data_IF_418510769123
#
_entry.id   IF_418510769123
#
_cell.length_a   1.000
_cell.length_b   1.000
_cell.length_c   1.000
_cell.angle_alpha   90.00
_cell.angle_beta   90.00
_cell.angle_gamma   90.00
#
_symmetry.space_group_name_H-M   'P 1'
#
loop_
_entity.id
_entity.type
_entity.pdbx_description
1 polymer ?
#
# COMPACT_ATOMS: atom_id res chain seq x y z
N UNK A 1 8.62 -7.62 -24.64
CA UNK A 1 8.59 -6.27 -23.45
C UNK A 1 7.32 -6.51 -22.99
N UNK A 2 7.53 -6.68 -21.35
CA UNK A 2 6.73 -6.84 -20.29
C UNK A 2 5.73 -5.87 -19.63
N UNK A 3 4.99 -6.36 -19.34
CA UNK A 3 4.00 -4.95 -18.49
C UNK A 3 3.47 -5.30 -16.83
N UNK A 4 3.71 -4.60 -16.48
CA UNK A 4 3.83 -4.75 -14.67
C UNK A 4 3.01 -3.32 -14.52
N UNK A 5 1.55 -4.03 -13.70
CA UNK A 5 0.98 -2.82 -12.95
C UNK A 5 0.96 -2.88 -11.34
N UNK A 6 1.65 -2.22 -10.66
CA UNK A 6 1.58 -1.67 -9.38
C UNK A 6 0.86 -0.83 -8.76
N UNK A 7 -0.20 -2.04 -8.40
CA UNK A 7 -1.39 -0.84 -7.90
C UNK A 7 -1.46 -1.28 -6.22
N UNK A 8 -1.23 0.10 -5.11
CA UNK A 8 -1.16 0.35 -4.18
C UNK A 8 -2.19 1.63 -3.42
N UNK A 9 -1.90 1.19 -2.16
CA UNK A 9 -2.39 2.34 -1.03
C UNK A 9 -1.55 2.60 -0.03
N UNK A 10 -1.80 4.33 0.06
CA UNK A 10 -0.75 4.47 1.43
C UNK A 10 -1.38 5.50 1.99
N UNK A 11 -1.92 5.27 3.17
CA UNK A 11 -2.52 6.04 4.33
C UNK A 11 -1.41 7.47 4.50
N UNK A 12 -0.35 6.96 5.09
CA UNK A 12 0.51 8.23 5.49
C UNK A 12 1.91 8.18 4.83
N UNK A 13 1.75 7.64 3.03
CA UNK A 13 3.05 7.68 2.27
C UNK A 13 4.07 7.26 2.63
N UNK A 14 4.33 6.33 3.92
CA UNK A 14 5.07 5.00 4.52
C UNK A 14 5.06 4.25 3.72
N UNK A 15 3.83 3.93 2.98
CA UNK A 15 4.36 2.03 2.27
C UNK A 15 4.07 2.02 0.49
N UNK A 16 3.92 3.92 0.25
CA UNK A 16 4.65 4.46 -1.50
C UNK A 16 5.79 4.39 -1.20
N UNK A 17 6.67 4.87 -0.33
CA UNK A 17 8.02 5.00 -0.22
C UNK A 17 8.54 3.57 -0.01
N UNK A 18 7.88 2.67 0.01
CA UNK A 18 8.58 1.13 0.47
C UNK A 18 8.11 0.61 -0.78
N UNK A 19 7.18 0.60 -1.54
CA UNK A 19 7.01 0.14 -3.05
C UNK A 19 7.93 1.17 -3.52
N UNK A 20 8.21 2.05 -3.88
CA UNK A 20 9.00 3.13 -5.14
C UNK A 20 10.55 1.97 -4.53
N UNK A 21 11.14 1.75 -3.49
CA UNK A 21 11.87 0.98 -3.01
C UNK A 21 11.94 -0.99 -3.24
N UNK A 22 11.01 -1.50 -3.11
CA UNK A 22 10.86 -2.45 -3.63
C UNK A 22 10.74 -2.61 -5.44
N UNK A 23 10.27 -1.58 -6.05
CA UNK A 23 10.24 -1.53 -7.56
C UNK A 23 11.19 -0.85 -8.06
N UNK A 24 12.59 -0.23 -7.50
CA UNK A 24 12.87 0.34 -7.96
C UNK A 24 13.96 -0.83 -8.96
N UNK A 25 14.74 -2.14 -8.75
CA UNK A 25 14.87 -2.70 -9.57
C UNK A 25 14.33 -2.94 -10.70
N UNK A 26 13.02 -3.15 -11.20
CA UNK A 26 12.13 -2.97 -11.76
C UNK A 26 12.39 -2.01 -12.77
N UNK A 27 12.24 -1.07 -12.51
CA UNK A 27 12.50 0.16 -13.52
C UNK A 27 13.51 0.64 -14.04
N UNK A 28 15.34 0.08 -13.87
CA UNK A 28 16.35 -0.32 -14.71
C UNK A 28 16.32 -1.20 -15.65
N UNK A 29 15.18 -2.13 -16.04
CA UNK A 29 15.43 -3.50 -17.36
C UNK A 29 14.48 -2.87 -18.26
N UNK A 30 15.25 -3.09 -19.17
CA UNK A 30 14.69 -2.59 -20.63
C UNK A 30 13.61 -3.47 -21.32
N UNK A 31 13.29 -4.55 -20.42
CA UNK A 31 12.48 -5.75 -20.98
C UNK A 31 10.92 -5.25 -20.74
N UNK A 32 11.33 -4.77 -19.55
CA UNK A 32 9.63 -4.29 -18.02
C UNK A 32 9.27 -2.71 -18.74
N UNK A 33 7.74 -2.84 -18.90
CA UNK A 33 7.50 -1.40 -18.66
C UNK A 33 6.53 -1.64 -17.42
N UNK A 34 6.68 -0.48 -16.61
CA UNK A 34 6.16 -0.86 -14.45
C UNK A 34 5.26 0.98 -15.01
N UNK A 35 4.12 0.32 -14.34
CA UNK A 35 2.91 1.93 -14.05
C UNK A 35 2.75 1.28 -12.71
N UNK A 36 2.57 2.57 -12.05
CA UNK A 36 1.85 2.56 -10.64
C UNK A 36 0.66 3.13 -10.17
N UNK A 37 -0.16 2.31 -10.18
CA UNK A 37 -1.87 2.94 -9.93
C UNK A 37 -1.75 3.20 -8.29
N UNK A 38 -1.41 4.58 -7.36
CA UNK A 38 -2.05 4.27 -6.47
C UNK A 38 -3.51 4.53 -6.87
N UNK A 39 -4.40 3.72 -5.58
CA UNK A 39 -5.67 3.69 -5.28
C UNK A 39 -6.02 4.21 -4.14
N UNK A 40 -6.95 4.80 -3.86
CA UNK A 40 -7.65 5.16 -2.47
C UNK A 40 -8.90 4.80 -2.21
N UNK A 41 -9.44 4.42 -1.13
CA UNK A 41 -10.50 3.96 -0.24
C UNK A 41 -11.88 5.07 -1.05
N UNK A 42 -12.69 4.41 -1.09
CA UNK A 42 -14.11 5.41 -1.80
C UNK A 42 -14.28 6.56 -0.52
N UNK A 43 -14.31 5.82 0.98
CA UNK A 43 -14.53 6.73 1.90
C UNK A 43 -13.15 6.65 3.03
N UNK A 44 -12.14 7.69 2.97
CA UNK A 44 -11.11 8.06 3.90
C UNK A 44 -11.18 6.95 5.10
N UNK A 45 -10.25 6.14 5.55
CA UNK A 45 -9.67 6.18 6.75
C UNK A 45 -9.05 6.79 7.76
N UNK A 46 -9.46 7.19 8.92
CA UNK A 46 -9.19 8.08 9.87
C UNK A 46 -7.77 7.84 9.71
N UNK A 47 -6.75 9.07 10.27
CA UNK A 47 -5.35 8.94 10.38
C UNK A 47 -4.93 10.62 10.94
N UNK A 48 -4.81 10.41 12.43
CA UNK A 48 -4.32 9.03 13.50
C UNK A 48 -5.72 8.70 13.65
N UNK A 49 -5.51 7.23 14.01
CA UNK A 49 -6.82 6.38 14.38
C UNK A 49 -7.20 6.44 15.69
N UNK A 50 -8.38 6.59 16.07
CA UNK A 50 -8.63 6.88 17.23
C UNK A 50 -8.85 5.31 17.76
N UNK A 51 -8.54 5.33 18.85
CA UNK A 51 -8.22 3.87 19.80
C UNK A 51 -9.05 2.39 19.80
N UNK A 52 -10.71 3.24 20.12
CA UNK A 52 -11.57 2.00 19.58
C UNK A 52 -11.85 1.85 18.59
N UNK A 53 -12.12 2.92 17.34
CA UNK A 53 -11.63 2.76 15.99
C UNK A 53 -11.16 2.11 15.62
N UNK A 54 -9.92 1.80 15.81
CA UNK A 54 -8.85 0.99 15.25
C UNK A 54 -9.21 -0.67 15.40
N UNK A 55 -9.12 -0.81 16.62
CA UNK A 55 -9.69 -2.25 17.26
C UNK A 55 -10.88 -2.87 16.81
N UNK A 56 -12.00 -2.21 16.67
CA UNK A 56 -12.98 -2.25 15.63
C UNK A 56 -13.16 -2.78 14.54
N UNK A 57 -11.92 -2.35 13.68
CA UNK A 57 -11.87 -2.10 12.22
C UNK A 57 -10.32 -2.94 11.84
N UNK A 58 -10.14 -3.54 12.54
CA UNK A 58 -8.98 -4.57 12.73
C UNK A 58 -9.08 -5.32 14.18
N UNK A 59 -10.19 -6.42 14.31
CA UNK A 59 -10.08 -7.36 15.45
C UNK A 59 -9.54 -8.10 15.80
N UNK A 60 -8.82 -8.89 14.71
CA UNK A 60 -7.54 -9.84 14.45
C UNK A 60 -5.99 -9.45 14.95
N UNK A 61 -5.91 -8.11 15.16
CA UNK A 61 -5.12 -7.38 15.84
C UNK A 61 -4.67 -7.78 17.40
N UNK A 62 -6.16 -7.75 17.98
CA UNK A 62 -6.23 -7.61 19.39
C UNK A 62 -5.93 -9.18 19.61
N UNK A 63 -6.62 -9.86 18.80
CA UNK A 63 -6.56 -11.54 19.02
C UNK A 63 -5.26 -12.38 18.81
N UNK A 64 -4.10 -11.45 18.20
CA UNK A 64 -3.02 -11.98 17.54
C UNK A 64 -3.28 -13.00 16.60
N UNK A 65 -4.04 -12.77 15.41
CA UNK A 65 -4.06 -14.03 14.69
C UNK A 65 -3.52 -12.94 13.54
N UNK A 66 -2.39 -13.69 12.23
CA UNK A 66 -2.64 -12.94 11.43
C UNK A 66 -3.51 -13.44 10.32
#
# INVERSE_FOLDING_TARGET
>A
MRQVLVVHYSQTGQLGRLVQSVCAPLLVRDDLQVDFLPVQPATPYPFPWPFLTFFSVFPETVLMRP
#
